data_IF_037383056461
#
_entry.id   IF_037383056461
#
_cell.length_a   1.000
_cell.length_b   1.000
_cell.length_c   1.000
_cell.angle_alpha   90.00
_cell.angle_beta   90.00
_cell.angle_gamma   90.00
#
_symmetry.space_group_name_H-M   'P 1'
#
loop_
_entity.id
_entity.type
_entity.pdbx_description
1 polymer ?
#
# COMPACT_ATOMS: atom_id res chain seq x y z
N UNK A 1 21.42 -0.52 -9.15
CA UNK A 1 22.03 -0.18 -8.00
C UNK A 1 22.58 1.56 -8.19
N UNK A 2 23.60 1.44 -9.89
CA UNK A 2 24.38 2.27 -9.66
C UNK A 2 23.91 3.99 -10.33
N UNK A 3 22.52 3.60 -10.67
CA UNK A 3 21.81 5.22 -11.45
C UNK A 3 21.15 5.68 -10.64
N UNK A 4 20.43 4.72 -9.45
CA UNK A 4 19.64 5.13 -7.67
C UNK A 4 20.48 6.02 -7.08
N UNK A 5 21.94 5.54 -7.21
CA UNK A 5 23.05 5.99 -6.21
C UNK A 5 23.75 7.45 -7.04
N UNK A 6 23.59 7.35 -8.13
CA UNK A 6 23.89 8.55 -8.91
C UNK A 6 22.81 9.88 -8.60
N UNK A 7 21.45 9.09 -8.56
CA UNK A 7 20.66 10.07 -8.92
C UNK A 7 20.54 10.49 -7.28
N UNK A 8 20.86 10.00 -6.33
CA UNK A 8 21.04 10.52 -5.12
C UNK A 8 21.72 11.74 -4.72
N UNK A 9 23.03 10.92 -5.34
CA UNK A 9 24.43 12.30 -5.19
C UNK A 9 24.16 13.21 -6.14
N UNK A 10 22.97 13.47 -7.24
CA UNK A 10 23.08 14.62 -7.69
C UNK A 10 21.89 15.65 -7.84
N UNK A 11 21.05 14.75 -6.45
CA UNK A 11 19.68 15.62 -6.96
C UNK A 11 18.85 15.12 -5.44
N UNK A 12 19.02 13.55 -5.24
CA UNK A 12 17.90 13.26 -4.06
C UNK A 12 17.98 13.76 -2.15
N UNK A 13 19.80 13.59 -2.25
CA UNK A 13 20.44 14.41 -1.13
C UNK A 13 20.54 15.25 -0.91
N UNK A 14 21.01 16.42 -2.19
CA UNK A 14 20.92 18.01 -2.11
C UNK A 14 19.50 18.57 -2.01
N UNK A 15 18.58 17.91 -2.71
CA UNK A 15 17.09 18.22 -2.17
C UNK A 15 16.80 18.47 -0.74
N UNK A 16 17.02 17.03 -0.62
CA UNK A 16 16.44 16.76 0.98
C UNK A 16 17.02 17.38 2.26
N UNK A 17 18.55 17.84 2.21
CA UNK A 17 19.04 19.12 2.73
C UNK A 17 18.79 20.57 2.36
N UNK A 18 18.24 20.76 1.34
CA UNK A 18 17.39 22.04 0.78
C UNK A 18 15.99 21.86 1.71
N UNK A 19 15.75 21.22 1.79
CA UNK A 19 14.37 20.97 2.36
C UNK A 19 14.11 21.08 3.99
N UNK A 20 15.20 20.58 4.57
CA UNK A 20 15.12 20.27 5.58
C UNK A 20 15.52 21.33 6.14
N UNK A 21 16.72 22.50 5.23
CA UNK A 21 16.94 23.44 5.65
C UNK A 21 16.03 24.92 5.63
N UNK A 22 14.42 24.27 4.83
CA UNK A 22 13.53 25.09 4.76
C UNK A 22 12.41 25.37 5.96
N UNK A 23 12.76 23.65 6.67
CA UNK A 23 12.12 23.06 7.52
C UNK A 23 12.32 24.27 8.80
N UNK A 24 13.68 24.04 9.01
CA UNK A 24 14.35 24.59 10.15
C UNK A 24 13.98 26.28 10.01
N UNK A 25 13.75 26.31 8.98
CA UNK A 25 13.50 28.41 9.20
C UNK A 25 12.50 28.77 8.80
N UNK A 26 11.31 27.84 9.12
CA UNK A 26 9.72 27.66 8.98
C UNK A 26 9.29 27.86 7.45
N UNK A 27 9.98 27.92 6.80
CA UNK A 27 9.75 28.14 5.23
C UNK A 27 8.50 27.54 5.22
N UNK A 28 7.15 27.89 4.60
CA UNK A 28 5.97 27.40 3.78
C UNK A 28 6.29 26.72 3.01
N UNK A 29 5.76 25.32 2.83
CA UNK A 29 6.44 24.37 1.79
C UNK A 29 5.21 24.96 0.25
N UNK A 30 4.31 25.81 0.60
CA UNK A 30 3.44 26.32 -0.90
C UNK A 30 4.48 27.22 -1.63
N UNK A 31 5.41 27.62 -0.29
CA UNK A 31 6.11 28.59 -1.38
C UNK A 31 7.82 28.09 -2.07
N UNK A 32 7.77 26.69 -2.41
CA UNK A 32 8.49 26.02 -3.06
C UNK A 32 8.90 25.39 -4.03
N UNK A 33 7.66 26.32 -4.73
CA UNK A 33 7.42 25.92 -6.16
C UNK A 33 8.64 26.51 -7.20
N UNK A 34 9.72 27.19 -6.97
CA UNK A 34 11.06 28.08 -7.40
C UNK A 34 11.88 26.43 -7.47
N UNK A 35 12.35 26.02 -6.29
CA UNK A 35 12.83 24.59 -5.90
C UNK A 35 12.37 23.76 -6.35
N UNK A 36 10.87 23.40 -6.75
CA UNK A 36 10.66 22.39 -7.75
C UNK A 36 10.75 22.65 -9.02
N UNK A 37 10.59 23.69 -9.67
CA UNK A 37 11.17 23.84 -10.96
C UNK A 37 12.21 23.98 -11.41
N UNK A 38 13.47 24.02 -10.14
CA UNK A 38 15.21 23.82 -10.74
C UNK A 38 15.27 22.60 -10.52
N UNK A 39 14.97 21.67 -9.76
CA UNK A 39 14.75 20.24 -9.83
C UNK A 39 14.43 19.55 -10.85
N UNK A 40 13.92 20.39 -11.65
CA UNK A 40 12.72 19.99 -12.64
C UNK A 40 13.56 19.94 -14.07
N UNK A 41 14.28 21.13 -13.58
CA UNK A 41 15.12 22.05 -15.31
C UNK A 41 16.44 20.59 -15.39
N UNK A 42 16.77 20.80 -13.62
CA UNK A 42 18.23 20.09 -13.75
C UNK A 42 18.17 18.61 -14.19
N UNK A 43 16.58 17.91 -13.75
CA UNK A 43 16.37 16.17 -14.30
C UNK A 43 16.90 16.71 -16.01
N UNK A 44 16.02 17.53 -16.71
CA UNK A 44 16.15 17.67 -17.99
C UNK A 44 17.68 18.18 -18.61
N UNK A 45 18.51 18.58 -17.74
CA UNK A 45 19.86 18.44 -18.38
C UNK A 45 20.30 17.28 -18.20
N UNK A 46 20.37 16.46 -16.56
CA UNK A 46 21.17 15.34 -16.80
C UNK A 46 20.47 14.26 -17.98
N UNK A 47 19.28 14.42 -17.92
CA UNK A 47 18.58 12.99 -19.43
C UNK A 47 19.47 13.05 -20.76
N UNK A 48 19.68 15.29 -20.92
CA UNK A 48 19.85 15.07 -22.46
C UNK A 48 21.87 14.26 -23.11
N UNK A 49 22.09 14.53 -21.60
CA UNK A 49 23.87 14.20 -21.85
C UNK A 49 23.67 13.94 -20.67
N UNK A 50 23.31 12.12 -19.83
CA UNK A 50 23.94 11.11 -19.42
C UNK A 50 25.51 10.90 -19.15
N UNK A 51 25.91 10.74 -20.17
CA UNK A 51 27.64 10.74 -19.99
C UNK A 51 28.13 11.43 -19.64
N UNK A 52 28.22 13.15 -19.38
CA UNK A 52 28.44 13.95 -18.85
C UNK A 52 28.65 13.48 -17.14
N UNK A 53 27.93 12.33 -16.93
CA UNK A 53 28.20 12.40 -15.13
C UNK A 53 28.94 10.54 -15.02
N UNK A 54 29.05 10.25 -16.25
CA UNK A 54 30.32 8.75 -16.29
C UNK A 54 31.77 9.27 -17.08
N UNK A 55 31.92 10.24 -17.23
CA UNK A 55 33.40 11.15 -17.81
C UNK A 55 33.96 12.29 -17.23
N UNK A 56 34.93 12.59 -17.71
CA UNK A 56 35.77 13.59 -17.05
C UNK A 56 36.25 13.84 -15.64
N UNK A 57 36.45 14.56 -15.56
CA UNK A 57 37.06 15.07 -13.45
C UNK A 57 36.28 14.70 -12.65
N UNK A 58 36.01 14.10 -12.09
CA UNK A 58 35.11 13.96 -10.79
C UNK A 58 35.27 14.82 -9.84
N UNK A 59 36.17 15.75 -9.37
CA UNK A 59 36.74 16.25 -8.64
C UNK A 59 36.01 17.99 -9.20
N UNK A 60 35.48 17.58 -10.53
CA UNK A 60 35.23 19.31 -10.96
C UNK A 60 33.65 18.92 -11.65
N UNK A 61 33.13 17.52 -11.70
CA UNK A 61 32.07 17.64 -12.39
C UNK A 61 31.20 17.80 -11.49
N UNK A 62 30.85 17.42 -9.93
CA UNK A 62 29.86 18.15 -8.96
C UNK A 62 29.36 19.57 -9.66
N UNK A 63 30.33 20.53 -9.79
CA UNK A 63 29.58 21.90 -10.60
C UNK A 63 28.53 21.84 -11.42
N UNK A 64 28.34 21.08 -12.61
CA UNK A 64 27.37 20.80 -13.15
C UNK A 64 26.68 19.61 -13.15
N UNK A 65 26.84 18.62 -12.47
CA UNK A 65 26.18 17.06 -12.22
C UNK A 65 25.08 17.74 -10.88
N UNK A 66 25.48 18.09 -10.14
CA UNK A 66 24.74 18.07 -8.22
C UNK A 66 23.89 19.17 -8.53
N UNK A 67 22.71 19.19 -8.11
CA UNK A 67 21.34 19.98 -7.83
C UNK A 67 22.34 21.67 -6.96
N UNK A 68 22.16 22.96 -7.60
CA UNK A 68 23.22 23.95 -6.78
C UNK A 68 24.40 23.82 -7.26
N UNK A 69 25.26 22.74 -7.91
CA UNK A 69 26.78 22.73 -8.29
C UNK A 69 27.11 22.66 -6.49
N UNK A 70 26.61 21.78 -5.52
CA UNK A 70 27.14 21.46 -4.29
C UNK A 70 28.18 19.84 -4.15
N UNK A 71 28.82 19.91 -3.24
CA UNK A 71 30.23 18.87 -3.55
C UNK A 71 29.01 17.42 -3.21
N UNK A 72 29.50 16.20 -3.65
CA UNK A 72 29.43 15.27 -3.46
C UNK A 72 28.93 15.17 -2.21
N UNK A 73 28.38 14.03 -1.74
CA UNK A 73 28.32 13.47 -0.11
C UNK A 73 29.26 12.53 -0.37
N UNK A 74 29.19 11.90 -1.12
CA UNK A 74 30.13 10.46 -1.16
C UNK A 74 31.06 10.69 -2.48
N UNK A 75 32.08 11.17 -2.67
CA UNK A 75 32.98 10.96 -3.53
C UNK A 75 33.26 10.33 -4.46
N UNK A 76 33.93 8.89 -3.63
CA UNK A 76 34.69 7.96 -3.23
C UNK A 76 33.46 6.83 -4.40
N UNK A 77 31.86 6.86 -4.02
CA UNK A 77 31.02 6.13 -4.81
C UNK A 77 30.88 6.66 -6.06
N UNK A 78 31.11 7.98 -6.42
CA UNK A 78 31.31 8.55 -7.86
C UNK A 78 32.62 8.15 -8.39
N UNK A 79 33.75 8.36 -7.62
CA UNK A 79 34.83 7.28 -8.64
C UNK A 79 34.96 6.05 -8.96
N UNK A 80 34.28 5.68 -7.99
CA UNK A 80 33.77 3.56 -8.03
C UNK A 80 32.87 3.69 -9.36
N UNK A 81 31.99 4.95 -9.25
CA UNK A 81 31.18 4.47 -10.66
C UNK A 81 31.50 4.94 -12.26
N UNK A 82 32.30 6.05 -11.86
CA UNK A 82 33.51 6.26 -13.09
C UNK A 82 34.47 5.44 -13.86
N UNK A 83 35.06 4.31 -12.58
CA UNK A 83 35.84 3.17 -12.80
C UNK A 83 35.26 2.05 -13.32
N UNK A 84 34.24 1.96 -13.06
CA UNK A 84 33.07 1.18 -13.57
C UNK A 84 32.79 1.01 -14.99
N UNK A 85 31.97 2.35 -15.10
CA UNK A 85 31.21 3.13 -16.36
C UNK A 85 31.69 2.25 -17.63
N UNK A 86 32.84 2.57 -17.99
CA UNK A 86 33.27 1.65 -19.47
C UNK A 86 33.15 0.24 -19.18
N UNK A 87 33.09 -0.49 -18.36
CA UNK A 87 32.66 -1.91 -17.85
C UNK A 87 31.12 -2.05 -18.20
N UNK A 88 30.15 -1.13 -18.01
CA UNK A 88 28.96 -1.61 -17.84
C UNK A 88 27.97 -0.30 -19.27
N UNK A 89 28.07 -1.13 -20.25
CA UNK A 89 27.48 -0.02 -21.89
C UNK A 89 26.08 -0.30 -21.92
N UNK A 90 25.04 -0.79 -20.45
CA UNK A 90 23.82 -0.23 -20.58
C UNK A 90 23.61 0.86 -19.44
N UNK A 91 24.87 1.53 -18.71
CA UNK A 91 24.69 2.17 -17.82
C UNK A 91 23.87 3.36 -18.20
N UNK A 92 24.68 4.42 -19.33
CA UNK A 92 24.11 5.77 -19.76
C UNK A 92 22.55 5.43 -20.38
N UNK A 93 22.31 4.65 -21.12
CA UNK A 93 20.71 3.98 -21.31
C UNK A 93 20.43 3.63 -19.94
N UNK A 94 20.55 3.28 -18.97
CA UNK A 94 19.45 3.08 -17.82
C UNK A 94 19.16 4.31 -17.28
N UNK A 95 20.56 4.99 -17.19
CA UNK A 95 20.69 6.56 -16.67
C UNK A 95 19.59 7.54 -17.54
N UNK A 96 19.14 7.71 -18.58
CA UNK A 96 18.52 8.07 -19.44
C UNK A 96 17.10 8.26 -19.47
N UNK A 97 17.27 6.38 -19.15
CA UNK A 97 15.29 6.28 -18.92
C UNK A 97 15.43 6.63 -18.05
N UNK A 98 16.08 6.32 -16.57
CA UNK A 98 15.60 6.40 -14.86
C UNK A 98 15.54 8.51 -14.83
N UNK A 99 16.15 8.94 -15.46
CA UNK A 99 16.10 10.68 -15.38
C UNK A 99 14.97 11.27 -16.13
N UNK A 100 14.72 10.24 -16.94
CA UNK A 100 13.30 10.89 -18.13
C UNK A 100 11.94 10.46 -17.11
N UNK A 101 12.37 8.88 -16.58
CA UNK A 101 11.19 8.63 -15.60
C UNK A 101 11.02 9.61 -14.44
N UNK A 102 12.09 9.77 -13.54
CA UNK A 102 11.86 10.72 -12.41
C UNK A 102 11.47 12.15 -12.75
N UNK A 103 11.84 12.85 -14.00
CA UNK A 103 11.50 13.70 -14.45
C UNK A 103 9.98 14.08 -14.66
N UNK A 104 9.50 12.80 -15.77
CA UNK A 104 7.57 12.42 -15.19
C UNK A 104 7.31 12.51 -13.93
N UNK A 105 8.09 12.00 -12.68
CA UNK A 105 7.33 11.49 -11.45
C UNK A 105 7.54 12.88 -10.71
N UNK A 106 8.43 14.18 -11.39
CA UNK A 106 8.72 15.31 -10.44
C UNK A 106 7.08 15.70 -11.26
N UNK A 107 7.17 15.51 -12.50
CA UNK A 107 6.00 16.61 -13.50
C UNK A 107 4.71 16.59 -12.46
N UNK A 108 4.46 15.20 -12.23
CA UNK A 108 3.23 14.64 -11.82
C UNK A 108 3.27 15.14 -10.21
N UNK A 109 4.11 15.41 -9.23
CA UNK A 109 4.33 15.36 -7.85
C UNK A 109 3.94 17.07 -7.90
N UNK A 110 4.71 18.21 -8.72
CA UNK A 110 4.37 18.97 -8.57
C UNK A 110 3.72 19.93 -9.48
N UNK A 111 2.90 19.34 -9.92
CA UNK A 111 1.44 19.42 -11.02
C UNK A 111 0.57 21.25 -10.58
N UNK A 112 0.74 21.04 -9.13
CA UNK A 112 -0.49 22.15 -8.17
C UNK A 112 1.18 23.39 -8.53
N UNK A 113 2.23 23.43 -8.67
CA UNK A 113 2.80 24.25 -8.15
C UNK A 113 3.18 25.10 -9.85
N UNK A 114 2.97 24.05 -10.43
CA UNK A 114 3.21 24.38 -12.02
C UNK A 114 2.17 26.08 -12.14
N UNK A 115 2.71 26.73 -13.32
CA UNK A 115 2.15 27.72 -13.77
C UNK A 115 0.91 27.71 -14.29
N UNK A 116 0.09 28.15 -13.03
CA UNK A 116 -2.02 28.14 -13.61
C UNK A 116 -1.80 26.66 -12.73
N UNK A 117 -1.20 26.27 -11.56
CA UNK A 117 -1.47 25.31 -11.31
C UNK A 117 -2.31 25.75 -9.65
N UNK A 118 -2.96 24.98 -9.19
CA UNK A 118 -3.97 25.27 -7.89
C UNK A 118 -2.93 26.39 -6.86
N UNK A 119 -1.53 25.68 -6.41
CA UNK A 119 -0.90 26.53 -5.23
C UNK A 119 -0.21 27.92 -5.91
N UNK A 120 0.10 28.02 -7.46
CA UNK A 120 0.65 28.75 -7.79
C UNK A 120 -0.23 29.84 -8.08
N UNK A 121 -1.64 29.80 -8.62
CA UNK A 121 -2.79 30.99 -8.69
C UNK A 121 -3.25 31.00 -7.38
N UNK A 122 -2.64 30.79 -6.10
CA UNK A 122 -2.74 30.84 -4.45
C UNK A 122 -2.35 32.28 -3.97
N UNK A 123 -3.17 32.98 -3.26
CA UNK A 123 -2.27 34.29 -2.77
C UNK A 123 -1.47 34.19 -1.69
N UNK A 124 -0.90 35.05 -1.55
CA UNK A 124 0.55 34.43 -0.17
C UNK A 124 -0.88 34.87 1.16
N UNK A 125 -1.49 35.84 0.82
CA UNK A 125 -2.60 35.33 2.34
C UNK A 125 -3.11 33.63 2.59
N UNK A 126 -3.67 33.32 1.42
CA UNK A 126 -4.10 31.77 1.24
C UNK A 126 -3.26 30.84 1.75
N UNK A 127 -2.16 30.97 0.67
CA UNK A 127 -0.50 29.99 1.41
C UNK A 127 -0.38 29.96 3.02
N UNK A 128 -0.28 31.60 3.50
CA UNK A 128 -0.18 31.96 4.96
C UNK A 128 -0.78 30.80 6.00
N UNK A 129 -2.72 30.95 5.26
CA UNK A 129 -3.76 30.59 6.10
C UNK A 129 -3.58 28.69 6.16
N UNK A 130 -3.16 28.28 4.93
CA UNK A 130 -2.76 26.65 4.86
C UNK A 130 -1.32 26.67 5.10
N UNK A 131 -0.83 26.94 5.92
CA UNK A 131 0.85 26.65 6.29
C UNK A 131 0.88 25.10 6.87
N UNK A 132 2.07 25.04 5.96
CA UNK A 132 2.88 23.72 6.24
C UNK A 132 4.05 23.30 6.09
N UNK A 133 4.39 22.38 7.08
CA UNK A 133 6.18 22.28 6.31
C UNK A 133 6.18 21.60 5.47
N UNK A 134 7.38 21.88 5.21
CA UNK A 134 8.11 20.90 3.70
C UNK A 134 8.40 19.66 4.54
N UNK A 135 8.49 19.26 5.67
CA UNK A 135 8.54 17.57 5.83
C UNK A 135 7.85 17.35 6.86
N UNK A 136 7.45 16.04 6.59
CA UNK A 136 5.96 15.12 7.30
C UNK A 136 7.07 14.79 8.66
N UNK A 137 8.51 14.97 9.05
CA UNK A 137 8.80 14.57 9.85
C UNK A 137 8.74 14.71 11.56
N UNK A 138 8.06 16.06 11.81
CA UNK A 138 7.02 15.90 12.63
C UNK A 138 5.87 15.36 13.07
N UNK A 139 5.07 15.19 11.68
CA UNK A 139 3.94 14.58 11.82
C UNK A 139 3.97 12.75 11.81
N UNK A 140 5.46 12.36 11.11
CA UNK A 140 5.54 10.73 11.51
C UNK A 140 6.36 10.88 12.93
N UNK A 141 6.91 11.82 13.53
CA UNK A 141 7.22 11.61 15.33
C UNK A 141 6.38 11.82 16.06
N UNK A 142 4.95 12.74 15.79
CA UNK A 142 4.13 12.12 16.66
C UNK A 142 3.07 11.31 16.79
N UNK A 143 3.09 10.57 15.16
CA UNK A 143 1.95 9.28 14.70
C UNK A 143 3.53 7.87 15.47
N UNK A 144 4.39 8.00 15.54
CA UNK A 144 5.18 7.13 16.19
C UNK A 144 5.32 7.46 18.01
N UNK A 145 5.04 9.00 18.31
CA UNK A 145 4.80 8.93 19.90
C UNK A 145 3.59 8.66 20.37
N UNK A 146 2.52 8.94 19.49
CA UNK A 146 1.10 8.31 19.40
C UNK A 146 1.25 6.80 19.69
N UNK A 147 1.52 5.83 18.93
CA UNK A 147 1.48 4.43 18.85
C UNK A 147 2.56 3.76 19.98
N UNK A 148 3.88 4.28 20.86
CA UNK A 148 3.99 4.10 21.95
C UNK A 148 3.41 4.50 23.16
N UNK A 149 2.67 5.43 23.05
CA UNK A 149 1.68 6.03 23.96
C UNK A 149 0.33 5.05 24.10
N UNK A 150 0.01 4.52 23.03
CA UNK A 150 -1.34 4.04 23.27
C UNK A 150 -0.97 2.07 23.30
N UNK A 151 0.15 1.77 23.52
CA UNK A 151 1.11 0.74 23.77
C UNK A 151 1.16 0.56 24.86
N UNK A 152 1.89 1.67 25.61
CA UNK A 152 1.90 1.58 27.20
C UNK A 152 0.63 2.23 27.78
N UNK A 153 -1.03 2.72 27.31
CA UNK A 153 -1.93 3.17 27.91
C UNK A 153 -3.35 2.43 26.70
N UNK A 154 -3.04 1.20 27.04
CA UNK A 154 -4.09 1.17 26.02
C UNK A 154 -6.07 1.58 26.09
N UNK A 155 -6.19 1.46 27.18
CA UNK A 155 -7.32 2.86 27.51
C UNK A 155 -7.62 4.06 27.33
N UNK A 156 -6.03 4.70 27.10
CA UNK A 156 -5.79 6.11 26.69
C UNK A 156 -7.25 7.04 25.64
N UNK A 157 -7.83 7.33 25.58
CA UNK A 157 -9.15 8.08 24.61
C UNK A 157 -7.73 8.62 23.38
N UNK A 158 -8.13 8.91 22.45
CA UNK A 158 -7.53 10.21 21.68
C UNK A 158 -7.79 11.43 22.07
N UNK A 159 -8.72 11.37 22.44
CA UNK A 159 -9.09 13.08 23.02
C UNK A 159 -8.06 13.48 24.09
N UNK A 160 -7.94 12.37 25.64
CA UNK A 160 -6.92 13.03 26.54
C UNK A 160 -5.62 12.98 25.52
N UNK A 161 -5.07 12.25 24.53
CA UNK A 161 -3.85 12.15 24.49
C UNK A 161 -3.58 14.01 23.38
N UNK A 162 -4.62 13.56 22.58
CA UNK A 162 -4.68 15.12 21.95
C UNK A 162 -4.41 16.35 23.11
N UNK A 163 -5.46 16.51 24.12
CA UNK A 163 -5.01 17.31 25.53
C UNK A 163 -3.66 17.00 25.79
N UNK A 164 -3.35 15.73 25.99
CA UNK A 164 -2.19 15.52 26.81
C UNK A 164 -1.13 16.50 25.55
N UNK A 165 -0.93 16.07 24.28
CA UNK A 165 -0.13 16.88 23.40
C UNK A 165 -0.42 18.43 23.06
N UNK A 166 -1.19 19.08 23.51
CA UNK A 166 -1.72 20.48 23.74
C UNK A 166 -1.66 20.85 24.54
N UNK A 167 -1.56 20.32 25.63
CA UNK A 167 -0.59 20.39 26.93
C UNK A 167 0.61 20.78 26.96
N UNK A 168 1.40 20.03 26.29
CA UNK A 168 2.95 20.08 26.24
C UNK A 168 3.48 21.11 25.09
N UNK A 169 2.57 21.24 23.94
CA UNK A 169 3.11 21.90 22.96
C UNK A 169 2.74 23.61 23.22
N UNK A 170 1.31 23.86 24.05
CA UNK A 170 0.96 25.13 24.07
C UNK A 170 1.77 26.18 25.52
N UNK A 171 2.54 25.07 26.25
CA UNK A 171 3.17 25.39 28.08
C UNK A 171 2.24 25.50 28.60
N UNK A 172 1.13 25.14 28.72
CA UNK A 172 -0.70 25.54 29.12
C UNK A 172 -0.03 25.36 31.11
N UNK A 173 1.06 24.63 31.40
CA UNK A 173 1.44 24.75 32.84
C UNK A 173 1.82 26.10 32.75
N UNK A 174 2.86 27.16 32.36
CA UNK A 174 3.33 27.91 32.35
C UNK A 174 2.47 29.19 32.10
N UNK A 175 1.40 29.13 31.25
CA UNK A 175 0.52 29.83 31.83
C UNK A 175 -0.49 29.97 32.57
N UNK A 176 -0.49 28.34 33.08
CA UNK A 176 -1.70 28.06 34.69
C UNK A 176 -1.08 28.31 35.54
N UNK A 177 0.71 28.83 35.71
CA UNK A 177 0.90 29.19 36.68
C UNK A 177 1.53 30.22 36.63
N UNK A 178 1.25 31.54 35.96
CA UNK A 178 1.19 32.42 35.27
C UNK A 178 0.13 33.49 35.59
N UNK A 179 -1.19 33.03 34.95
CA UNK A 179 -2.62 33.66 35.34
C UNK A 179 -3.45 32.82 36.27
N UNK A 180 -3.03 31.80 36.88
CA UNK A 180 -4.35 31.33 38.14
C UNK A 180 -3.31 31.59 39.08
N UNK A 181 -4.28 32.65 39.86
CA UNK A 181 -4.29 33.60 41.12
C UNK A 181 -4.65 32.86 42.11
N UNK A 182 -5.32 32.15 42.51
CA UNK A 182 -6.34 31.79 43.41
C UNK A 182 -6.75 30.38 43.20
N UNK A 183 -7.45 29.87 43.73
CA UNK A 183 -8.04 28.32 43.86
C UNK A 183 -9.22 28.56 43.42
N UNK A 184 -9.88 29.32 43.02
CA UNK A 184 -11.25 29.56 42.34
C UNK A 184 -11.12 29.61 40.77
N UNK A 185 -10.21 29.86 40.46
CA UNK A 185 -9.94 29.64 38.37
C UNK A 185 -9.61 28.06 38.65
N UNK A 186 -8.64 27.63 39.36
CA UNK A 186 -9.01 25.82 39.54
C UNK A 186 -10.18 24.89 39.42
N UNK A 187 -11.16 25.77 40.45
CA UNK A 187 -12.58 25.08 40.50
C UNK A 187 -13.17 25.23 39.25
N UNK A 188 -13.14 26.64 38.75
CA UNK A 188 -13.90 26.59 37.13
C UNK A 188 -13.28 25.51 36.65
N UNK A 189 -12.08 25.20 36.41
CA UNK A 189 -11.33 24.68 35.47
C UNK A 189 -11.81 22.83 35.65
N UNK A 190 -11.60 22.72 36.58
CA UNK A 190 -12.95 21.45 37.33
C UNK A 190 -14.05 20.92 36.82
N UNK A 191 -15.07 22.35 37.16
CA UNK A 191 -16.34 22.25 36.58
C UNK A 191 -16.25 21.70 35.35
N UNK A 192 -16.03 22.48 34.72
CA UNK A 192 -16.10 22.30 33.10
C UNK A 192 -15.36 21.16 32.70
N UNK A 193 -14.19 20.79 33.04
CA UNK A 193 -13.90 19.35 32.72
C UNK A 193 -14.96 18.09 33.60
N UNK A 194 -15.72 18.43 34.15
CA UNK A 194 -16.89 17.52 35.25
C UNK A 194 -18.20 17.84 34.00
N UNK A 195 -18.21 18.33 33.31
CA UNK A 195 -19.00 19.09 32.00
C UNK A 195 -19.01 18.13 31.07
N UNK A 196 -17.44 18.33 30.21
CA UNK A 196 -17.24 17.90 29.68
C UNK A 196 -17.03 16.38 29.11
N UNK A 197 -17.05 15.09 30.03
CA UNK A 197 -16.97 14.23 30.68
C UNK A 197 -17.68 13.11 29.35
N UNK A 198 -18.54 13.57 28.59
CA UNK A 198 -19.64 12.61 28.04
C UNK A 198 -18.95 12.61 26.09
N UNK A 199 -18.34 13.43 26.19
CA UNK A 199 -18.21 13.39 24.75
C UNK A 199 -17.31 11.82 24.28
N UNK A 200 -16.63 11.50 24.98
CA UNK A 200 -15.35 10.59 24.52
C UNK A 200 -16.32 9.11 24.46
N UNK A 201 -17.38 8.84 25.53
CA UNK A 201 -18.44 7.83 25.61
C UNK A 201 -19.22 7.80 24.41
N UNK A 202 -19.33 9.22 24.11
CA UNK A 202 -20.52 9.14 23.03
C UNK A 202 -19.96 8.78 21.06
N UNK A 203 -18.25 9.20 21.30
CA UNK A 203 -17.16 8.54 20.38
C UNK A 203 -17.53 7.14 20.29
N UNK A 204 -17.03 5.98 21.47
CA UNK A 204 -16.93 4.91 21.36
C UNK A 204 -18.22 4.29 21.06
N UNK A 205 -19.31 4.74 21.34
CA UNK A 205 -20.97 4.54 21.12
C UNK A 205 -20.88 4.48 19.56
N UNK A 206 -20.32 5.49 18.97
CA UNK A 206 -20.56 5.46 17.27
C UNK A 206 -19.54 4.72 16.63
N UNK A 207 -18.32 4.35 16.95
CA UNK A 207 -17.70 3.33 17.19
C UNK A 207 -18.14 2.10 16.92
N UNK A 208 -18.70 1.91 17.68
CA UNK A 208 -19.35 0.30 17.97
C UNK A 208 -20.51 0.57 17.39
N UNK A 209 -20.96 1.44 16.99
CA UNK A 209 -22.42 1.59 16.19
C UNK A 209 -22.34 1.05 14.99
N UNK A 210 -21.22 1.67 14.44
CA UNK A 210 -20.49 1.72 12.93
C UNK A 210 -19.77 0.29 13.16
N UNK A 211 -19.11 -0.15 13.92
CA UNK A 211 -18.38 -1.66 13.76
C UNK A 211 -19.52 -2.60 13.56
N UNK A 212 -20.99 -2.52 14.42
CA UNK A 212 -21.98 -3.31 14.24
C UNK A 212 -22.63 -3.43 13.06
N UNK A 213 -22.92 -2.10 12.37
CA UNK A 213 -23.23 -1.81 11.20
C UNK A 213 -22.29 -2.71 10.18
N UNK A 214 -20.90 -2.31 9.84
CA UNK A 214 -19.93 -3.01 9.15
C UNK A 214 -20.11 -4.58 9.05
N UNK A 215 -20.23 -5.15 10.55
CA UNK A 215 -20.25 -6.62 10.77
C UNK A 215 -21.37 -7.25 9.86
N UNK A 216 -23.09 -6.35 10.36
CA UNK A 216 -23.66 -6.89 9.25
C UNK A 216 -24.16 -6.89 7.91
N UNK A 217 -23.25 -5.87 7.13
CA UNK A 217 -23.19 -5.54 6.09
C UNK A 217 -22.27 -6.63 5.24
N UNK A 218 -20.98 -7.31 6.30
CA UNK A 218 -20.30 -8.44 5.81
C UNK A 218 -21.33 -9.47 5.64
N UNK A 219 -21.67 -9.76 6.81
CA UNK A 219 -22.19 -11.30 7.29
C UNK A 219 -23.13 -11.16 6.13
N UNK A 220 -24.18 -10.20 5.76
CA UNK A 220 -25.31 -10.34 4.36
C UNK A 220 -24.25 -10.57 3.57
N UNK A 221 -23.51 -9.59 3.09
CA UNK A 221 -22.66 -10.15 1.68
C UNK A 221 -22.49 -11.84 1.72
N UNK A 222 -21.95 -11.88 2.65
CA UNK A 222 -21.19 -13.20 2.94
C UNK A 222 -22.63 -14.61 2.90
N UNK A 223 -23.69 -14.45 3.35
CA UNK A 223 -25.08 -15.25 3.08
C UNK A 223 -25.17 -15.30 1.42
N UNK A 224 -25.44 -13.28 0.82
CA UNK A 224 -25.81 -13.75 -0.50
C UNK A 224 -24.85 -14.63 -1.16
N UNK A 225 -23.58 -14.40 -0.96
CA UNK A 225 -22.22 -14.92 -2.13
C UNK A 225 -22.35 -16.95 -1.20
N UNK A 226 -22.66 -17.03 -0.42
CA UNK A 226 -23.35 -18.65 0.49
C UNK A 226 -24.33 -19.27 -0.95
N UNK A 227 -25.44 -18.09 -0.96
CA UNK A 227 -27.08 -18.78 -1.41
C UNK A 227 -26.52 -18.86 -3.06
N UNK A 228 -25.22 -17.86 -3.53
CA UNK A 228 -25.14 -18.23 -4.81
C UNK A 228 -24.57 -19.08 -5.69
N UNK A 229 -23.56 -19.57 -4.25
CA UNK A 229 -22.60 -20.73 -4.60
C UNK A 229 -23.66 -22.30 -4.48
N UNK A 230 -24.47 -22.45 -3.65
CA UNK A 230 -25.28 -23.01 -3.35
C UNK A 230 -26.35 -23.51 -4.35
N UNK A 231 -26.77 -22.17 -4.98
CA UNK A 231 -27.62 -22.09 -6.22
C UNK A 231 -26.88 -22.74 -7.75
N UNK A 232 -25.22 -22.22 -7.75
CA UNK A 232 -24.95 -22.85 -8.45
C UNK A 232 -24.26 -24.26 -8.34
N UNK A 233 -24.30 -24.89 -7.37
CA UNK A 233 -23.88 -26.15 -6.98
C UNK A 233 -25.12 -27.44 -7.52
N UNK A 234 -26.26 -26.78 -6.98
CA UNK A 234 -27.62 -27.01 -7.45
C UNK A 234 -27.72 -26.95 -9.08
N UNK A 235 -27.70 -25.89 -9.90
CA UNK A 235 -27.43 -25.76 -11.09
C UNK A 235 -26.23 -26.89 -11.94
N UNK A 236 -25.36 -26.93 -11.31
CA UNK A 236 -24.38 -28.40 -11.67
C UNK A 236 -24.70 -29.48 -11.26
N UNK A 237 -25.35 -29.80 -10.64
CA UNK A 237 -26.00 -31.14 -10.58
C UNK A 237 -26.93 -31.55 -11.01
N UNK A 238 -27.90 -30.58 -11.58
CA UNK A 238 -29.05 -30.80 -12.54
C UNK A 238 -28.50 -30.99 -13.94
N UNK A 239 -27.53 -29.96 -14.21
CA UNK A 239 -27.07 -30.05 -15.94
C UNK A 239 -26.38 -31.50 -16.36
N UNK A 240 -27.03 -32.12 -16.86
CA UNK A 240 -26.09 -33.31 -17.94
C UNK A 240 -25.03 -33.47 -18.12
N UNK A 241 -24.25 -34.39 -18.12
CA UNK A 241 -23.16 -34.03 -18.87
C UNK A 241 -22.94 -34.52 -19.94
N UNK A 242 -22.47 -33.74 -20.68
CA UNK A 242 -22.00 -34.31 -22.35
C UNK A 242 -20.71 -34.58 -22.48
N UNK A 243 -21.07 -36.10 -22.91
CA UNK A 243 -19.99 -37.19 -22.95
C UNK A 243 -19.77 -37.45 -24.09
N UNK A 244 -20.27 -36.23 -25.30
CA UNK A 244 -20.03 -36.84 -27.00
C UNK A 244 -18.91 -36.10 -27.56
N UNK A 245 -17.99 -36.35 -27.82
CA UNK A 245 -16.93 -35.35 -28.48
C UNK A 245 -17.25 -34.29 -29.81
N UNK A 246 -18.22 -34.99 -30.31
CA UNK A 246 -18.83 -34.50 -31.57
C UNK A 246 -19.60 -32.72 -31.20
N UNK A 247 -20.22 -32.55 -29.96
CA UNK A 247 -21.01 -31.08 -29.59
C UNK A 247 -20.59 -30.59 -28.60
N UNK A 248 -19.24 -30.82 -28.02
CA UNK A 248 -17.95 -30.36 -27.18
C UNK A 248 -17.49 -28.72 -28.18
N UNK A 249 -17.46 -28.67 -29.67
CA UNK A 249 -17.25 -27.66 -30.39
C UNK A 249 -18.77 -26.60 -30.68
N UNK A 250 -19.89 -27.21 -30.69
CA UNK A 250 -20.98 -26.17 -30.61
C UNK A 250 -21.49 -25.68 -29.18
N UNK A 251 -20.64 -25.61 -28.02
CA UNK A 251 -21.01 -25.32 -26.84
C UNK A 251 -20.34 -23.82 -26.53
N UNK A 252 -21.12 -22.76 -26.60
CA UNK A 252 -20.67 -21.61 -26.83
C UNK A 252 -20.80 -20.69 -25.22
N UNK A 253 -19.96 -20.53 -24.97
CA UNK A 253 -20.29 -19.02 -23.66
C UNK A 253 -20.03 -19.47 -22.31
N UNK A 254 -21.64 -19.32 -21.47
CA UNK A 254 -21.52 -20.11 -20.42
C UNK A 254 -21.56 -21.38 -20.03
N UNK A 255 -22.39 -21.53 -20.84
CA UNK A 255 -22.99 -23.33 -21.48
C UNK A 255 -21.72 -24.40 -20.93
N UNK A 256 -20.44 -23.63 -21.74
CA UNK A 256 -19.13 -24.26 -22.07
C UNK A 256 -18.59 -24.14 -20.63
N UNK A 257 -18.43 -23.14 -19.79
CA UNK A 257 -17.88 -22.88 -18.68
C UNK A 257 -18.39 -23.72 -17.44
N UNK A 258 -19.81 -24.03 -17.30
CA UNK A 258 -20.41 -24.64 -16.65
C UNK A 258 -20.08 -25.82 -16.76
N UNK A 259 -20.16 -26.34 -18.43
CA UNK A 259 -19.85 -27.88 -18.24
C UNK A 259 -17.86 -28.05 -17.49
N UNK A 260 -17.55 -27.31 -17.85
CA UNK A 260 -15.69 -27.43 -16.80
C UNK A 260 -16.04 -27.39 -16.13
N UNK A 261 -16.99 -26.76 -15.31
CA UNK A 261 -17.02 -26.65 -13.69
C UNK A 261 -17.43 -27.89 -13.26
N UNK A 262 -18.59 -28.60 -13.60
CA UNK A 262 -19.44 -29.83 -13.87
C UNK A 262 -18.07 -31.05 -13.75
N UNK A 263 -17.29 -31.14 -14.88
CA UNK A 263 -16.13 -32.01 -14.93
C UNK A 263 -15.01 -31.45 -14.06
N UNK A 264 -14.80 -30.65 -13.57
CA UNK A 264 -13.96 -30.01 -12.05
C UNK A 264 -14.53 -31.28 -11.08
N UNK A 265 -16.31 -30.72 -10.65
CA UNK A 265 -16.77 -31.12 -9.24
C UNK A 265 -17.00 -32.89 -9.24
N UNK A 266 -17.24 -33.47 -10.97
CA UNK A 266 -16.86 -34.92 -10.79
C UNK A 266 -15.53 -35.71 -10.70
N UNK A 267 -14.57 -34.67 -10.40
CA UNK A 267 -13.07 -35.18 -10.18
C UNK A 267 -11.91 -35.91 -11.39
N UNK A 268 -12.25 -35.34 -12.59
CA UNK A 268 -11.49 -35.25 -13.67
C UNK A 268 -9.87 -34.84 -12.85
N UNK A 269 -9.09 -35.73 -13.21
CA UNK A 269 -8.04 -35.28 -12.16
C UNK A 269 -6.94 -34.49 -13.09
N UNK A 270 -6.96 -34.42 -14.85
CA UNK A 270 -5.83 -33.98 -15.74
C UNK A 270 -6.86 -32.77 -16.52
N UNK A 271 -7.61 -32.02 -15.93
CA UNK A 271 -8.03 -30.47 -16.92
C UNK A 271 -7.12 -29.60 -17.12
N UNK A 272 -6.19 -29.71 -16.66
CA UNK A 272 -4.55 -28.85 -16.89
C UNK A 272 -5.27 -27.48 -16.09
N UNK A 273 -4.17 -26.56 -15.94
CA UNK A 273 -4.12 -24.97 -15.24
C UNK A 273 -5.56 -24.45 -15.97
N UNK A 274 -6.33 -24.48 -16.72
CA UNK A 274 -7.64 -24.06 -17.16
C UNK A 274 -8.47 -23.57 -16.50
N UNK A 275 -9.18 -22.16 -16.48
CA UNK A 275 -10.12 -21.96 -15.65
C UNK A 275 -11.14 -21.05 -16.49
N UNK A 276 -12.04 -20.50 -15.69
CA UNK A 276 -13.00 -20.02 -16.27
C UNK A 276 -12.94 -18.57 -17.26
N UNK A 277 -11.30 -18.03 -17.05
CA UNK A 277 -11.03 -17.11 -17.75
C UNK A 277 -10.14 -17.35 -18.87
N UNK A 278 -10.04 -18.84 -19.30
CA UNK A 278 -8.95 -19.31 -20.52
C UNK A 278 -10.33 -18.76 -21.38
N UNK A 279 -9.13 -18.80 -22.55
CA UNK A 279 -9.75 -18.66 -24.18
C UNK A 279 -11.09 -20.19 -24.62
N UNK A 280 -11.92 -19.74 -25.24
CA UNK A 280 -12.75 -20.55 -25.14
C UNK A 280 -11.87 -21.97 -25.88
N UNK A 281 -11.07 -21.87 -27.00
CA UNK A 281 -10.48 -23.06 -27.47
C UNK A 281 -9.45 -23.72 -26.49
N UNK A 282 -9.14 -22.96 -25.89
CA UNK A 282 -8.24 -24.06 -24.73
C UNK A 282 -9.33 -25.02 -23.65
N UNK A 283 -10.47 -24.34 -23.30
CA UNK A 283 -11.66 -24.58 -22.77
C UNK A 283 -11.88 -26.00 -23.27
N UNK A 284 -12.42 -25.99 -25.06
CA UNK A 284 -12.98 -26.95 -25.54
C UNK A 284 -12.01 -28.37 -25.66
N UNK A 285 -10.66 -28.03 -26.23
CA UNK A 285 -9.86 -28.62 -25.86
C UNK A 285 -9.21 -29.84 -24.75
N UNK A 286 -9.42 -29.25 -23.88
CA UNK A 286 -9.37 -29.61 -22.04
C UNK A 286 -10.09 -30.89 -22.18
N UNK A 287 -11.71 -29.62 -22.15
CA UNK A 287 -12.86 -30.94 -22.49
C UNK A 287 -12.79 -32.10 -23.46
N UNK A 288 -12.26 -32.27 -24.92
CA UNK A 288 -12.48 -33.40 -25.71
C UNK A 288 -10.92 -34.40 -24.65
N UNK A 289 -10.03 -34.05 -24.83
CA UNK A 289 -9.42 -34.55 -23.41
C UNK A 289 -9.48 -35.41 -22.86
N UNK A 290 -10.29 -34.69 -21.88
CA UNK A 290 -11.22 -35.40 -20.43
C UNK A 290 -12.05 -36.40 -21.35
N UNK A 291 -13.07 -36.51 -22.19
CA UNK A 291 -13.89 -37.29 -22.63
C UNK A 291 -13.22 -38.27 -23.57
N UNK A 292 -11.98 -37.97 -24.44
CA UNK A 292 -11.61 -39.33 -24.94
C UNK A 292 -10.53 -40.03 -23.59
N UNK A 293 -10.29 -39.85 -22.68
CA UNK A 293 -10.05 -40.20 -21.31
C UNK A 293 -10.99 -40.96 -20.93
N UNK A 294 -12.37 -40.45 -20.88
CA UNK A 294 -13.41 -41.32 -20.43
C UNK A 294 -13.74 -42.48 -21.26
N UNK A 295 -14.18 -42.28 -22.73
CA UNK A 295 -14.25 -43.02 -23.67
C UNK A 295 -13.33 -44.28 -23.53
N UNK A 296 -11.72 -44.07 -23.53
CA UNK A 296 -10.67 -44.95 -23.17
C UNK A 296 -10.60 -45.99 -22.19
N UNK A 297 -11.83 -45.63 -21.13
CA UNK A 297 -11.47 -46.24 -19.79
C UNK A 297 -10.62 -45.56 -18.73
N UNK A 298 -9.60 -44.77 -19.03
CA UNK A 298 -8.77 -44.38 -18.01
C UNK A 298 -9.21 -43.20 -16.94
N UNK A 299 -10.15 -43.06 -17.40
CA UNK A 299 -11.35 -42.16 -15.96
C UNK A 299 -12.67 -42.88 -16.24
N UNK A 300 -12.95 -42.75 -15.18
CA UNK A 300 -14.48 -42.87 -14.62
C UNK A 300 -15.11 -42.14 -13.73
N UNK A 301 -16.67 -41.63 -14.14
CA UNK A 301 -17.76 -40.99 -13.09
C UNK A 301 -16.82 -41.35 -11.82
N UNK A 302 -17.21 -40.95 -10.78
CA UNK A 302 -17.28 -41.39 -9.21
C UNK A 302 -18.60 -41.84 -9.07
N UNK A 303 -19.11 -43.32 -9.33
CA UNK A 303 -20.51 -43.78 -8.80
C UNK A 303 -20.85 -44.63 -9.61
N UNK A 304 -20.37 -45.29 -10.73
CA UNK A 304 -20.70 -46.03 -11.58
C UNK A 304 -20.67 -47.55 -11.19
N UNK A 305 -20.26 -48.06 -10.52
CA UNK A 305 -20.37 -49.26 -9.84
C UNK A 305 -20.98 -49.51 -8.18
N UNK A 306 -22.14 -49.48 -8.33
CA UNK A 306 -22.51 -50.19 -6.91
C UNK A 306 -22.36 -51.78 -7.17
N UNK A 307 -21.71 -52.96 -6.71
CA UNK A 307 -21.51 -53.62 -6.58
C UNK A 307 -20.68 -54.28 -5.09
N UNK A 308 -21.57 -54.40 -4.46
CA UNK A 308 -21.57 -55.03 -3.02
C UNK A 308 -19.65 -55.62 -2.52
N UNK A 309 -19.55 -55.15 -1.66
CA UNK A 309 -17.89 -54.67 -0.69
C UNK A 309 -17.88 -54.14 0.61
N UNK A 310 -18.62 -54.24 1.53
CA UNK A 310 -18.49 -54.33 2.99
C UNK A 310 -18.12 -52.72 3.54
N UNK A 311 -18.46 -52.54 4.58
CA UNK A 311 -18.50 -51.48 6.00
C UNK A 311 -17.27 -51.06 6.23
N UNK A 312 -16.94 -49.94 6.50
CA UNK A 312 -16.16 -49.19 7.35
C UNK A 312 -16.35 -47.58 7.31
N UNK A 313 -17.37 -47.43 8.40
CA UNK A 313 -17.46 -46.46 9.05
C UNK A 313 -16.16 -45.47 9.57
N UNK A 314 -15.69 -44.18 9.40
CA UNK A 314 -15.10 -43.31 9.95
C UNK A 314 -16.53 -41.87 9.98
N UNK A 315 -16.40 -41.47 11.16
CA UNK A 315 -17.46 -40.24 11.43
C UNK A 315 -16.09 -39.14 11.78
N UNK A 316 -15.58 -38.48 11.04
CA UNK A 316 -14.54 -37.71 11.86
C UNK A 316 -15.66 -36.27 11.60
N UNK A 317 -16.30 -36.01 12.86
CA UNK A 317 -16.67 -34.14 13.17
C UNK A 317 -15.68 -33.45 12.89
N UNK A 318 -15.42 -32.68 12.07
CA UNK A 318 -14.90 -31.32 11.86
C UNK A 318 -15.84 -30.60 12.09
N UNK A 319 -15.30 -30.51 14.26
CA UNK A 319 -15.68 -29.50 15.07
C UNK A 319 -14.76 -27.81 14.06
N UNK A 320 -15.63 -26.53 14.51
CA UNK A 320 -15.04 -25.33 13.99
C UNK A 320 -13.20 -24.94 14.53
N UNK A 321 -12.32 -25.45 13.88
CA UNK A 321 -11.11 -24.71 14.67
C UNK A 321 -11.31 -23.57 15.43
N UNK A 322 -11.22 -23.59 16.84
CA UNK A 322 -10.73 -22.58 17.67
C UNK A 322 -9.71 -21.82 16.72
N UNK A 323 -9.81 -20.20 17.30
CA UNK A 323 -9.11 -19.02 16.96
C UNK A 323 -7.65 -19.25 17.55
N UNK A 324 -7.01 -19.07 16.43
CA UNK A 324 -5.27 -18.83 16.93
C UNK A 324 -5.46 -18.05 17.55
N UNK A 325 -4.73 -17.74 19.28
CA UNK A 325 -4.20 -16.90 19.69
C UNK A 325 -2.62 -15.97 18.78
N UNK A 326 -2.74 -15.04 18.50
CA UNK A 326 -1.93 -14.53 17.92
C UNK A 326 -0.33 -14.41 18.94
N UNK A 327 0.85 -15.45 18.40
CA UNK A 327 1.82 -15.71 19.07
C UNK A 327 2.46 -14.01 19.88
N UNK A 328 2.35 -14.16 21.16
CA UNK A 328 3.42 -13.05 21.85
C UNK A 328 4.73 -13.59 20.64
N UNK A 329 5.16 -12.42 20.95
CA UNK A 329 6.76 -12.21 20.68
C UNK A 329 7.20 -11.94 22.06
N UNK A 330 7.77 -12.76 22.60
CA UNK A 330 9.12 -12.64 23.51
C UNK A 330 10.12 -11.75 23.06
N UNK A 331 10.64 -10.61 23.29
CA UNK A 331 12.02 -10.10 22.93
C UNK A 331 12.13 -9.85 24.37
N UNK A 332 13.64 -10.84 24.86
CA UNK A 332 14.32 -11.30 25.53
C UNK A 332 14.96 -9.83 25.37
N UNK A 333 15.00 -8.84 26.41
CA UNK A 333 16.06 -8.41 27.01
C UNK A 333 17.20 -8.58 27.09
N UNK A 334 18.60 -8.43 26.58
CA UNK A 334 20.01 -8.89 27.17
C UNK A 334 20.59 -7.29 27.08
N UNK A 335 20.63 -6.74 28.09
CA UNK A 335 21.41 -5.52 28.09
C UNK A 335 22.76 -5.99 27.94
N UNK A 336 23.70 -5.19 27.20
CA UNK A 336 24.78 -4.66 27.32
C UNK A 336 25.80 -4.13 25.82
#
# INVERSE_FOLDING_TARGET
MAALGLYAETVGKHYMAIIRAHTKNGTNMLMLGPLHDNVRKHLEVLHRDPEQLLSGDVDTLHLIAVLYSQEWQRPDFIRVVHSMAPTLPHLSSLLRAFFSGAGKTWEHFTSEFAPGGLIDEASLEEKELAWMLPTNDINEGALGSFRVMMRRQPQLSLSVQNAQAMYFRNETQAFMKQYFVGPEDLQFLCSMAWESTGEDQKREQEIIEHSHQRAAEKEATRKKRQQKRQEKDLWLEALELVLDETKVPGLKGEVLKDMLDKFKAVGVSDLGNVNHRSKVGAICEALIVAIEKYNNGTWRIAGEDEGEGDESSDLGDDEPSALEPISDWEETDTED
#
